data_IF_563077869229
#
_entry.id   IF_563077869229
#
_cell.length_a   1.000
_cell.length_b   1.000
_cell.length_c   1.000
_cell.angle_alpha   90.00
_cell.angle_beta   90.00
_cell.angle_gamma   90.00
#
_symmetry.space_group_name_H-M   'P 1'
#
loop_
_entity.id
_entity.type
_entity.pdbx_description
1 polymer ?
#
# COMPACT_ATOMS: atom_id res chain seq x y z
N UNK A 1 18.88 -12.07 3.36
CA UNK A 1 18.10 -12.03 2.89
C UNK A 1 17.97 -11.03 2.08
N UNK A 2 17.38 -11.08 0.36
CA UNK A 2 17.49 -9.72 -0.35
C UNK A 2 15.60 -9.44 -0.22
N UNK A 3 15.38 -7.98 0.34
CA UNK A 3 14.51 -7.30 0.10
C UNK A 3 14.47 -6.13 -0.62
N UNK A 4 13.14 -6.09 -1.18
CA UNK A 4 13.22 -4.97 -2.15
C UNK A 4 12.07 -4.03 -1.63
N UNK A 5 12.85 -2.53 -0.85
CA UNK A 5 11.37 -1.64 -0.38
C UNK A 5 11.25 -1.17 -1.61
N UNK A 6 10.14 -0.73 -2.03
CA UNK A 6 9.72 0.02 -2.89
C UNK A 6 8.66 1.47 -1.90
N UNK A 7 8.66 2.57 -2.80
CA UNK A 7 7.87 3.72 -2.47
C UNK A 7 7.43 4.30 -3.48
N UNK A 8 6.55 5.29 -3.54
CA UNK A 8 6.28 5.81 -4.99
C UNK A 8 7.17 6.99 -4.99
N UNK A 9 7.25 7.75 -3.82
CA UNK A 9 8.24 9.06 -4.11
C UNK A 9 9.47 8.77 -3.54
N UNK A 10 10.80 9.22 -3.58
CA UNK A 10 11.82 9.06 -2.84
C UNK A 10 11.13 9.71 -1.04
N UNK A 11 10.66 10.57 -1.03
CA UNK A 11 9.99 11.58 0.35
C UNK A 11 9.55 10.82 1.40
N UNK A 12 8.69 9.62 0.83
CA UNK A 12 7.88 9.16 1.49
C UNK A 12 8.91 8.10 2.61
N UNK A 13 9.93 7.56 1.76
CA UNK A 13 11.18 6.76 2.57
C UNK A 13 12.81 7.79 2.76
N UNK A 14 12.44 8.91 2.63
CA UNK A 14 13.55 9.47 2.90
C UNK A 14 14.53 9.56 4.43
N UNK A 15 13.61 9.22 5.69
CA UNK A 15 14.32 9.13 6.63
C UNK A 15 14.60 7.40 7.18
N UNK A 16 14.15 6.75 6.47
CA UNK A 16 14.72 5.46 6.45
C UNK A 16 16.38 5.12 5.56
N UNK A 17 16.36 5.68 3.74
CA UNK A 17 17.28 6.17 3.44
C UNK A 17 18.60 6.80 4.07
N UNK A 18 18.40 7.80 5.01
CA UNK A 18 19.09 8.53 5.62
C UNK A 18 20.04 7.46 7.13
N UNK A 19 19.19 6.69 7.24
CA UNK A 19 19.60 5.88 8.61
C UNK A 19 20.47 4.70 7.88
N UNK A 20 19.89 4.05 6.85
CA UNK A 20 20.77 3.47 5.85
C UNK A 20 21.72 3.31 5.76
N UNK A 21 22.07 4.91 5.36
CA UNK A 21 23.40 4.99 4.58
C UNK A 21 24.61 5.77 5.50
N UNK A 22 24.02 5.99 7.12
CA UNK A 22 24.80 6.51 8.32
C UNK A 22 25.10 5.61 9.44
N UNK A 23 24.62 4.35 9.14
CA UNK A 23 24.48 3.04 10.01
C UNK A 23 25.83 1.77 9.31
N UNK A 24 26.90 2.03 10.03
CA UNK A 24 28.07 1.19 9.65
C UNK A 24 27.10 -0.64 9.86
N UNK A 25 26.35 -0.47 10.94
CA UNK A 25 25.53 -1.74 10.48
C UNK A 25 24.04 -1.14 10.93
N UNK A 26 23.41 -1.34 9.45
CA UNK A 26 22.29 -0.65 9.10
C UNK A 26 20.99 -1.38 10.06
N UNK A 27 20.99 -2.97 9.98
CA UNK A 27 20.06 -3.60 10.85
C UNK A 27 21.07 -4.73 11.30
N UNK A 28 20.31 -5.52 12.67
CA UNK A 28 20.73 -6.21 13.52
C UNK A 28 20.80 -7.85 12.84
N UNK A 29 20.22 -7.87 11.34
CA UNK A 29 20.30 -9.37 10.35
C UNK A 29 20.79 -8.95 9.30
N UNK A 30 21.38 -10.08 8.71
CA UNK A 30 21.61 -10.19 7.37
C UNK A 30 20.73 -10.17 6.47
N UNK A 31 20.28 -8.64 6.04
CA UNK A 31 19.86 -8.53 5.00
C UNK A 31 19.68 -7.60 3.70
N UNK A 32 19.94 -7.67 3.11
CA UNK A 32 20.28 -6.81 1.74
C UNK A 32 18.80 -6.06 1.24
N UNK A 33 19.28 -4.79 0.54
CA UNK A 33 17.91 -3.63 0.79
C UNK A 33 18.38 -3.47 -0.82
N UNK A 34 17.52 -3.50 -1.63
CA UNK A 34 17.35 -3.35 -2.99
C UNK A 34 16.34 -1.83 -2.89
N UNK A 35 16.52 -1.03 -3.18
CA UNK A 35 15.29 0.17 -3.60
C UNK A 35 15.11 0.83 -4.94
N UNK A 36 13.65 0.59 -4.65
CA UNK A 36 12.83 0.88 -6.25
C UNK A 36 11.48 2.44 -6.13
N UNK A 37 12.05 3.76 -6.28
CA UNK A 37 10.85 3.83 -6.36
C UNK A 37 10.46 4.03 -7.83
N UNK A 38 8.92 3.56 -7.54
CA UNK A 38 7.85 2.93 -8.81
C UNK A 38 7.43 3.84 -9.47
N UNK A 39 7.34 5.44 -8.85
CA UNK A 39 6.28 6.46 -9.17
C UNK A 39 4.82 6.40 -8.98
N UNK A 40 4.09 7.26 -9.16
CA UNK A 40 2.90 7.50 -8.23
C UNK A 40 1.55 7.08 -9.24
N UNK A 41 1.09 6.22 -9.14
CA UNK A 41 -0.31 5.75 -9.06
C UNK A 41 -0.15 4.16 -9.96
N UNK A 42 -0.97 3.73 -10.41
CA UNK A 42 -1.12 1.98 -10.74
C UNK A 42 -0.40 1.86 -11.51
N UNK A 43 -0.42 2.21 -12.77
CA UNK A 43 0.48 2.23 -13.86
C UNK A 43 2.07 1.78 -14.12
N UNK A 44 2.31 3.20 -12.87
CA UNK A 44 3.87 3.24 -12.85
C UNK A 44 4.38 2.35 -12.00
N UNK A 45 3.41 2.13 -10.80
CA UNK A 45 3.52 1.13 -10.12
C UNK A 45 3.63 -0.26 -10.92
N UNK A 46 2.86 -0.81 -11.10
CA UNK A 46 2.86 -2.04 -12.15
C UNK A 46 4.34 -1.91 -12.66
N UNK A 47 4.42 -1.62 -13.74
CA UNK A 47 5.96 -1.55 -14.62
C UNK A 47 6.97 -2.00 -14.20
N UNK A 48 7.11 -0.29 -13.32
CA UNK A 48 8.65 -0.23 -12.50
C UNK A 48 8.86 -2.14 -11.23
N UNK A 49 8.40 -2.28 -11.08
CA UNK A 49 8.00 -3.63 -10.32
C UNK A 49 8.05 -4.68 -11.16
N UNK A 50 7.18 -5.03 -11.81
CA UNK A 50 7.39 -6.31 -12.78
C UNK A 50 8.64 -6.03 -13.09
N UNK A 51 9.26 -5.31 -13.67
CA UNK A 51 10.48 -4.66 -14.24
C UNK A 51 11.50 -4.88 -13.55
N UNK A 52 11.60 -4.69 -11.90
CA UNK A 52 12.35 -5.20 -11.36
C UNK A 52 12.81 -6.33 -10.76
N UNK A 53 11.00 -7.13 -10.53
CA UNK A 53 11.40 -8.45 -10.61
C UNK A 53 11.67 -9.46 -11.20
N UNK A 54 11.74 -9.02 -12.44
CA UNK A 54 12.20 -9.99 -13.36
C UNK A 54 13.37 -9.66 -13.58
N UNK A 55 14.39 -8.69 -13.06
CA UNK A 55 15.77 -9.12 -13.41
C UNK A 55 16.17 -9.25 -11.72
N UNK A 56 15.42 -9.24 -10.89
CA UNK A 56 16.16 -9.75 -9.85
C UNK A 56 14.79 -10.27 -8.92
N UNK A 57 14.41 -11.70 -8.36
CA UNK A 57 13.38 -11.68 -7.87
C UNK A 57 13.68 -11.80 -6.46
N UNK A 58 13.14 -10.62 -5.07
CA UNK A 58 13.60 -10.52 -4.13
C UNK A 58 12.75 -11.98 -3.26
N UNK A 59 13.09 -11.82 -1.99
CA UNK A 59 12.95 -13.23 -1.16
C UNK A 59 11.61 -12.48 -0.23
N UNK A 60 11.56 -11.29 -0.56
CA UNK A 60 10.24 -9.97 0.05
C UNK A 60 10.27 -8.96 -0.47
N UNK A 61 8.94 -8.13 -1.28
CA UNK A 61 8.73 -6.89 -1.11
C UNK A 61 8.04 -5.90 -0.27
N UNK A 62 8.58 -4.93 0.56
CA UNK A 62 7.69 -3.99 1.21
C UNK A 62 7.29 -2.65 0.76
N UNK A 63 6.27 -2.64 0.56
CA UNK A 63 5.57 -1.31 0.41
C UNK A 63 5.69 -0.52 1.30
N UNK A 64 6.44 0.62 1.26
CA UNK A 64 6.19 1.47 2.42
C UNK A 64 5.40 3.12 1.85
N UNK A 65 4.19 3.61 2.08
CA UNK A 65 4.05 4.94 1.73
C UNK A 65 3.21 5.70 2.85
N UNK A 66 2.59 6.52 2.32
CA UNK A 66 1.41 6.79 3.05
C UNK A 66 0.00 6.66 2.77
N UNK A 67 -0.54 6.81 2.99
CA UNK A 67 -2.56 7.04 2.51
C UNK A 67 -3.56 8.12 3.59
N UNK A 68 -4.35 7.64 2.99
CA UNK A 68 -5.96 8.01 3.48
C UNK A 68 -6.36 7.07 3.72
N UNK A 69 -7.29 7.95 4.89
CA UNK A 69 -8.32 7.10 5.73
C UNK A 69 -9.90 7.58 6.14
N UNK A 70 -10.41 6.57 5.43
CA UNK A 70 -11.75 6.42 5.47
C UNK A 70 -12.12 7.04 7.39
N UNK A 71 -11.66 5.84 8.26
CA UNK A 71 -12.09 6.00 10.01
C UNK A 71 -11.05 7.17 10.42
N UNK A 72 -12.35 8.16 10.51
CA UNK A 72 -11.88 9.24 11.19
C UNK A 72 -11.86 8.95 12.83
N UNK A 73 -12.07 8.03 13.23
CA UNK A 73 -11.50 7.72 14.69
C UNK A 73 -10.20 6.78 15.28
N UNK A 74 -9.50 6.72 13.57
CA UNK A 74 -8.07 6.52 13.74
C UNK A 74 -6.95 7.48 13.66
N UNK A 75 -6.56 7.93 14.64
CA UNK A 75 -5.15 9.10 14.78
C UNK A 75 -4.54 8.97 13.54
N UNK A 76 -4.50 10.10 12.85
CA UNK A 76 -3.30 10.49 11.62
C UNK A 76 -1.71 10.18 12.34
N UNK A 77 -0.88 9.74 11.72
CA UNK A 77 0.31 9.33 11.94
C UNK A 77 0.42 7.93 12.07
N UNK A 78 -0.77 7.60 12.67
CA UNK A 78 -1.00 5.44 12.83
C UNK A 78 -0.07 5.13 11.11
N UNK A 79 0.43 3.56 11.66
CA UNK A 79 1.17 2.62 10.52
C UNK A 79 -0.08 1.46 10.76
N UNK A 80 0.00 1.53 9.59
CA UNK A 80 -1.13 0.32 9.34
C UNK A 80 -0.47 -0.81 8.45
N UNK A 81 -0.89 -2.13 8.11
CA UNK A 81 -0.40 -2.96 7.25
C UNK A 81 -1.99 -3.34 6.34
N UNK A 82 -1.61 -3.76 5.30
CA UNK A 82 -2.57 -4.06 4.71
C UNK A 82 -2.88 -5.36 3.78
N UNK A 83 -4.16 -6.16 4.90
CA UNK A 83 -4.19 -7.04 4.33
C UNK A 83 -4.58 -7.55 2.68
N UNK A 84 -5.53 -6.92 2.38
CA UNK A 84 -6.03 -7.13 1.19
C UNK A 84 -6.29 -5.45 0.42
N UNK A 85 -6.01 -5.32 -0.69
CA UNK A 85 -6.26 -4.61 -1.63
C UNK A 85 -7.09 -4.50 -2.76
N UNK A 86 -7.96 -3.68 -3.59
CA UNK A 86 -8.77 -4.09 -4.54
C UNK A 86 -8.66 -2.30 -5.07
N UNK A 87 -9.01 -2.38 -6.86
CA UNK A 87 -8.56 -1.17 -7.39
C UNK A 87 -9.90 -0.13 -7.63
N UNK A 88 -10.49 0.66 -6.52
CA UNK A 88 -11.88 0.44 -6.58
C UNK A 88 -12.49 1.73 -7.53
N UNK A 89 -11.77 2.45 -8.73
CA UNK A 89 -11.97 2.89 -9.31
C UNK A 89 -12.39 2.69 -10.64
N UNK A 90 -11.80 1.17 -11.38
CA UNK A 90 -11.73 0.39 -12.38
C UNK A 90 -13.16 -0.30 -12.31
N UNK A 91 -14.15 0.67 -12.98
CA UNK A 91 -15.70 0.57 -13.48
C UNK A 91 -16.69 2.05 -13.90
N UNK A 92 -17.50 1.34 -14.03
CA UNK A 92 -18.63 2.55 -14.56
C UNK A 92 -19.12 3.02 -13.73
N UNK A 93 -19.27 4.51 -13.57
CA UNK A 93 -20.40 5.06 -12.66
C UNK A 93 -21.76 5.73 -13.40
N UNK A 94 -23.12 5.03 -13.06
CA UNK A 94 -24.36 5.19 -14.46
C UNK A 94 -24.88 5.42 -13.15
N UNK A 95 -26.21 6.49 -13.29
CA UNK A 95 -27.17 6.70 -12.89
C UNK A 95 -26.52 7.25 -10.83
N UNK A 96 -25.56 7.53 -11.17
CA UNK A 96 -25.20 7.54 -9.01
C UNK A 96 -24.83 6.19 -8.77
N UNK A 97 -25.07 5.30 -9.62
CA UNK A 97 -24.18 3.64 -9.24
C UNK A 97 -23.27 3.56 -9.29
N UNK A 98 -21.85 2.80 -8.67
CA UNK A 98 -20.41 2.24 -9.04
C UNK A 98 -20.57 0.97 -9.45
N UNK A 99 -20.62 0.66 -10.88
CA UNK A 99 -20.47 -1.14 -11.39
C UNK A 99 -18.93 -1.16 -11.46
N UNK A 100 -18.28 -1.87 -10.67
CA UNK A 100 -16.97 -2.49 -10.81
C UNK A 100 -16.80 -3.75 -11.66
N UNK A 101 -15.41 -3.92 -12.45
CA UNK A 101 -15.21 -4.90 -13.74
C UNK A 101 -15.84 -6.07 -13.67
N UNK A 102 -16.21 -6.39 -11.74
CA UNK A 102 -16.41 -7.84 -11.19
C UNK A 102 -18.23 -8.04 -11.81
N UNK A 103 -18.79 -6.36 -10.83
CA UNK A 103 -20.85 -6.60 -11.30
C UNK A 103 -20.90 -6.29 -13.05
N UNK A 104 -19.94 -6.02 -13.80
CA UNK A 104 -19.96 -5.93 -15.53
C UNK A 104 -19.92 -7.30 -15.91
N UNK A 105 -18.95 -7.94 -15.15
CA UNK A 105 -18.89 -9.57 -15.75
C UNK A 105 -17.32 -9.64 -16.56
N UNK A 106 -16.95 -8.29 -16.83
CA UNK A 106 -15.86 -8.31 -17.34
C UNK A 106 -14.47 -8.71 -16.97
N UNK A 107 -14.38 -9.16 -15.66
CA UNK A 107 -13.18 -10.46 -14.68
C UNK A 107 -14.46 -10.92 -13.62
N UNK A 108 -13.98 -12.16 -13.08
CA UNK A 108 -14.46 -13.40 -12.29
C UNK A 108 -13.54 -12.42 -11.01
N UNK A 109 -14.43 -12.50 -9.47
CA UNK A 109 -14.20 -12.31 -8.88
C UNK A 109 -13.44 -12.88 -7.48
N UNK A 110 -13.43 -14.72 -8.45
CA UNK A 110 -12.41 -15.17 -7.56
C UNK A 110 -11.51 -16.06 -8.48
N UNK A 111 -11.08 -15.80 -10.01
CA UNK A 111 -9.89 -15.04 -10.95
C UNK A 111 -8.89 -15.16 -10.25
N UNK A 112 -8.04 -15.91 -9.84
CA UNK A 112 -6.62 -15.71 -9.94
C UNK A 112 -6.33 -14.29 -10.15
N UNK A 113 -5.58 -13.45 -9.84
CA UNK A 113 -5.26 -13.30 -8.21
C UNK A 113 -6.32 -13.08 -7.09
N UNK A 114 -7.58 -12.79 -7.67
CA UNK A 114 -8.37 -11.99 -7.35
C UNK A 114 -8.75 -13.18 -6.15
N UNK A 115 -9.56 -13.19 -4.87
CA UNK A 115 -10.53 -13.55 -4.05
C UNK A 115 -11.87 -12.86 -3.57
N UNK A 116 -13.01 -12.94 -3.87
CA UNK A 116 -13.74 -12.25 -3.72
C UNK A 116 -13.80 -10.78 -4.15
N UNK A 117 -13.54 -10.58 -5.17
CA UNK A 117 -12.82 -9.26 -5.79
C UNK A 117 -11.63 -8.39 -5.14
N UNK A 118 -11.11 -9.10 -4.12
CA UNK A 118 -10.08 -8.86 -3.75
C UNK A 118 -8.82 -9.35 -3.67
N UNK A 119 -7.53 -8.31 -3.56
CA UNK A 119 -6.37 -8.90 -3.68
C UNK A 119 -5.85 -8.82 -2.37
N UNK A 120 -5.60 -10.28 -2.00
CA UNK A 120 -5.60 -11.44 -0.28
C UNK A 120 -3.86 -10.68 -0.30
N UNK A 121 -3.28 -10.60 1.09
CA UNK A 121 -1.88 -10.65 1.56
C UNK A 121 -1.83 -11.78 2.08
N UNK A 122 -1.47 -13.19 1.86
CA UNK A 122 -1.38 -14.35 2.45
C UNK A 122 0.29 -14.04 3.12
N UNK A 123 1.11 -13.42 3.06
CA UNK A 123 2.64 -12.83 3.71
C UNK A 123 2.15 -12.48 5.35
N UNK A 124 0.75 -11.90 5.48
CA UNK A 124 0.29 -11.59 7.02
C UNK A 124 1.50 -12.55 8.50
N UNK A 125 1.64 -13.35 7.83
CA UNK A 125 2.41 -14.12 8.99
C UNK A 125 3.42 -13.91 8.91
N UNK A 126 4.61 -13.07 8.45
CA UNK A 126 5.66 -12.52 8.18
C UNK A 126 5.56 -11.21 9.29
N UNK A 127 4.43 -10.70 9.22
CA UNK A 127 4.21 -9.95 10.24
C UNK A 127 3.55 -10.13 11.92
N UNK A 128 3.93 -11.79 12.20
CA UNK A 128 3.55 -12.16 13.31
C UNK A 128 4.79 -11.60 14.89
N UNK A 129 5.46 -10.70 14.29
CA UNK A 129 6.76 -9.98 15.22
C UNK A 129 5.93 -8.71 14.90
N UNK A 130 5.26 -8.17 14.24
CA UNK A 130 4.93 -6.87 14.30
C UNK A 130 3.21 -6.96 14.53
N UNK A 131 3.07 -5.62 16.06
CA UNK A 131 1.86 -5.14 16.48
C UNK A 131 0.86 -4.44 15.81
N UNK A 132 1.32 -4.27 14.09
CA UNK A 132 0.67 -3.51 13.44
C UNK A 132 -0.87 -3.72 12.93
N UNK A 133 -1.74 -2.79 13.10
CA UNK A 133 -2.96 -3.26 12.83
C UNK A 133 -3.43 -3.80 11.39
N UNK A 134 -4.09 -4.65 11.25
CA UNK A 134 -4.26 -5.35 9.95
C UNK A 134 -5.36 -4.95 9.27
N UNK A 135 -5.50 -4.13 7.89
CA UNK A 135 -6.86 -3.07 7.53
C UNK A 135 -6.71 -3.74 5.97
N UNK A 136 -8.33 -3.25 5.47
CA UNK A 136 -8.36 -3.21 4.17
C UNK A 136 -8.24 -2.24 3.86
N UNK A 137 -7.52 -1.80 2.39
CA UNK A 137 -7.15 -0.80 1.49
C UNK A 137 -7.93 -0.91 0.00
N UNK A 138 -8.41 0.34 -0.63
CA UNK A 138 -8.41 0.53 -1.66
C UNK A 138 -6.84 1.22 -2.56
N UNK A 139 -6.80 0.83 -3.61
CA UNK A 139 -6.29 1.99 -4.52
C UNK A 139 -7.01 3.08 -5.58
N UNK A 140 -6.84 3.75 -6.08
CA UNK A 140 -7.48 4.68 -6.81
C UNK A 140 -6.36 5.31 -7.85
N UNK A 141 -6.34 5.76 -8.79
CA UNK A 141 -5.86 6.64 -10.26
C UNK A 141 -6.78 8.36 -9.51
N UNK A 142 -7.36 8.31 -8.88
CA UNK A 142 -7.60 9.60 -8.48
C UNK A 142 -8.58 9.69 -7.10
N UNK A 143 -7.33 10.51 -6.77
CA UNK A 143 -7.86 11.25 -5.25
C UNK A 143 -9.20 11.20 -5.03
N UNK A 144 -9.69 10.58 -4.12
CA UNK A 144 -11.27 10.73 -3.67
C UNK A 144 -11.79 11.71 -2.48
N UNK A 145 -11.93 12.71 -3.61
CA UNK A 145 -12.59 14.28 -2.75
C UNK A 145 -14.51 14.41 -2.98
N UNK A 146 -15.02 13.54 -3.57
CA UNK A 146 -16.46 13.62 -3.43
C UNK A 146 -17.12 12.97 -2.40
N UNK A 147 -18.22 13.86 -1.92
CA UNK A 147 -18.35 13.03 -0.57
C UNK A 147 -20.05 11.98 -1.27
N UNK A 148 -20.39 11.93 -2.65
CA UNK A 148 -21.10 11.03 -3.20
C UNK A 148 -19.62 9.81 -3.41
N UNK A 149 -18.68 9.39 -3.63
CA UNK A 149 -17.55 9.08 -4.21
C UNK A 149 -17.08 8.44 -2.86
N UNK A 150 -16.63 8.93 -1.73
CA UNK A 150 -16.49 8.32 -0.71
C UNK A 150 -17.61 7.44 0.01
N UNK A 151 -19.20 7.86 -0.16
CA UNK A 151 -20.04 6.82 0.05
C UNK A 151 -20.16 5.68 -0.78
N UNK A 152 -19.80 5.81 -2.27
CA UNK A 152 -19.82 4.64 -2.86
C UNK A 152 -18.77 3.10 -2.55
N UNK A 153 -17.71 4.05 -2.41
CA UNK A 153 -16.74 2.97 -1.75
C UNK A 153 -16.73 2.48 -0.50
N UNK A 154 -17.55 3.52 0.47
CA UNK A 154 -17.20 3.12 1.65
C UNK A 154 -18.66 1.91 1.79
N UNK A 155 -20.04 1.81 0.70
CA UNK A 155 -20.73 1.00 0.64
C UNK A 155 -20.39 0.07 -0.05
N UNK A 156 -19.67 -0.03 -0.63
CA UNK A 156 -18.75 -1.19 -1.61
C UNK A 156 -18.14 -2.06 -0.40
N UNK A 157 -16.86 -1.39 -0.31
CA UNK A 157 -15.24 -2.04 -0.34
C UNK A 157 -15.33 -1.92 1.17
N UNK A 158 -15.82 -1.30 2.21
CA UNK A 158 -15.70 -0.63 3.31
C UNK A 158 -14.57 -0.53 3.78
N UNK A 159 -13.34 0.43 2.96
CA UNK A 159 -12.19 0.44 3.29
C UNK A 159 -11.49 1.25 4.33
N UNK A 160 -10.59 1.07 4.79
CA UNK A 160 -9.86 1.58 6.17
C UNK A 160 -9.00 2.85 5.28
N UNK A 161 -8.21 2.45 4.57
CA UNK A 161 -7.04 3.09 3.63
C UNK A 161 -7.16 3.45 2.32
N UNK A 162 -7.02 4.68 1.51
CA UNK A 162 -6.84 5.04 0.38
C UNK A 162 -5.71 5.19 0.02
N UNK A 163 -4.93 4.24 -1.09
CA UNK A 163 -3.67 4.40 -1.86
C UNK A 163 -3.48 4.80 -3.27
N UNK A 164 -2.64 5.20 -3.91
CA UNK A 164 -2.78 4.80 -5.32
C UNK A 164 -2.12 3.84 -6.12
N UNK A 165 -0.87 3.28 -5.09
CA UNK A 165 0.02 2.21 -5.86
C UNK A 165 -0.43 0.65 -5.41
N UNK A 166 -0.94 0.53 -3.82
CA UNK A 166 -1.19 -0.48 -3.46
C UNK A 166 -1.41 -1.94 -3.77
N UNK A 167 -2.42 -1.86 -4.53
CA UNK A 167 -3.26 -2.74 -5.41
C UNK A 167 -2.09 -3.15 -6.61
N UNK A 168 -1.13 -2.13 -7.43
CA UNK A 168 -0.37 -2.62 -7.88
C UNK A 168 0.74 -3.68 -7.32
N UNK A 169 1.01 -3.43 -6.37
CA UNK A 169 1.99 -4.45 -5.15
C UNK A 169 1.40 -5.60 -4.89
N UNK A 170 0.29 -5.27 -4.55
CA UNK A 170 -0.65 -7.14 -4.30
C UNK A 170 -0.96 -7.99 -5.84
N UNK A 171 -1.09 -7.35 -7.19
CA UNK A 171 -1.01 -7.26 -7.83
C UNK A 171 0.03 -8.36 -8.32
N UNK A 172 1.12 -8.11 -8.68
CA UNK A 172 2.10 -8.22 -8.98
C UNK A 172 3.05 -9.40 -8.31
N UNK A 173 2.90 -8.73 -6.82
CA UNK A 173 3.85 -10.01 -6.45
C UNK A 173 2.75 -10.85 -6.26
N UNK A 174 0.90 -11.00 -5.85
CA UNK A 174 0.72 -12.13 -6.12
C UNK A 174 0.51 -13.04 -7.04
N UNK A 175 1.12 -12.57 -8.82
CA UNK A 175 1.37 -13.33 -9.36
C UNK A 175 2.55 -13.55 -9.83
N UNK A 176 3.82 -12.83 -9.31
CA UNK A 176 4.91 -13.52 -9.45
C UNK A 176 4.92 -14.28 -8.07
N UNK A 177 4.44 -14.76 -7.09
CA UNK A 177 4.26 -15.64 -5.99
C UNK A 177 5.50 -14.97 -5.45
N UNK A 178 5.66 -13.94 -5.17
CA UNK A 178 6.42 -12.83 -4.19
C UNK A 178 5.97 -12.78 -2.75
N UNK A 179 6.71 -13.03 -2.22
CA UNK A 179 6.00 -12.65 -0.74
C UNK A 179 5.95 -10.91 -0.44
N UNK A 180 5.33 -10.76 -0.01
CA UNK A 180 5.03 -9.29 0.40
C UNK A 180 4.56 -8.18 1.67
N UNK A 181 4.81 -7.58 1.16
CA UNK A 181 3.71 -6.19 2.99
C UNK A 181 3.93 -5.00 2.30
N UNK A 182 2.81 -4.58 2.46
CA UNK A 182 2.04 -2.54 1.98
C UNK A 182 2.36 -2.52 3.44
N UNK A 183 3.04 -1.66 4.15
CA UNK A 183 2.42 -0.50 4.80
C UNK A 183 2.30 1.09 4.71
N UNK A 184 1.28 1.46 5.33
CA UNK A 184 0.87 2.95 5.00
C UNK A 184 0.52 3.72 6.55
N UNK A 185 1.52 4.60 6.15
CA UNK A 185 1.34 5.79 7.48
C UNK A 185 0.24 6.79 7.12
N UNK A 186 -1.19 7.06 8.18
CA UNK A 186 -1.80 7.66 7.85
C UNK A 186 -1.87 8.87 7.49
N UNK A 187 -1.97 9.74 6.63
CA UNK A 187 -1.39 11.26 6.24
C UNK A 187 -2.73 11.80 6.26
N UNK A 188 -3.84 11.70 6.07
CA UNK A 188 -5.30 12.19 6.48
C UNK A 188 -6.64 12.10 5.87
N UNK A 189 -7.74 12.09 6.44
CA UNK A 189 -8.92 11.79 6.44
C UNK A 189 -9.23 11.82 5.00
N UNK A 190 -10.21 10.70 4.54
CA UNK A 190 -10.67 11.37 2.94
C UNK A 190 -11.49 12.43 2.66
N UNK A 191 -11.70 12.73 1.38
CA UNK A 191 -12.37 14.08 1.35
C UNK A 191 -11.61 15.65 1.84
N UNK A 192 -10.78 15.44 2.55
CA UNK A 192 -10.20 16.51 3.52
C UNK A 192 -9.37 17.49 2.58
N UNK A 193 -9.43 18.77 2.03
CA UNK A 193 -8.59 19.24 1.11
C UNK A 193 -7.99 20.18 1.24
N UNK A 194 -7.95 20.53 2.94
CA UNK A 194 -7.12 21.36 3.59
C UNK A 194 -5.99 20.86 3.64
N UNK A 195 -4.66 21.32 3.30
CA UNK A 195 -3.60 20.64 3.05
C UNK A 195 -2.85 20.93 4.73
N UNK A 196 -3.28 21.63 5.20
CA UNK A 196 -3.05 21.98 6.74
C UNK A 196 -3.08 21.22 7.76
N UNK A 197 -4.61 20.53 7.54
CA UNK A 197 -4.62 19.40 8.49
C UNK A 197 -3.95 17.95 8.13
N UNK A 198 -3.30 17.97 7.08
CA UNK A 198 -2.60 17.04 6.60
C UNK A 198 -1.31 16.63 7.50
N UNK A 199 -1.39 15.12 8.12
CA UNK A 199 -0.15 14.77 9.13
C UNK A 199 1.30 14.39 7.84
N UNK A 200 1.59 14.76 6.91
CA UNK A 200 2.12 14.03 6.06
C UNK A 200 3.47 14.52 7.09
N UNK A 201 4.20 14.96 7.61
CA UNK A 201 5.69 14.98 7.95
C UNK A 201 6.20 13.61 9.33
N UNK A 202 4.91 14.07 10.06
CA UNK A 202 4.28 12.74 11.19
C UNK A 202 4.53 11.19 10.70
N UNK A 203 3.10 11.47 9.94
CA UNK A 203 3.07 9.71 9.35
C UNK A 203 4.04 9.08 8.17
N UNK A 204 5.32 10.28 7.54
CA UNK A 204 6.39 9.56 7.03
C UNK A 204 7.74 8.98 8.43
N UNK A 205 7.69 10.31 9.71
CA UNK A 205 8.67 9.60 9.93
C UNK A 205 8.31 8.42 10.89
N UNK A 206 6.68 8.37 11.13
CA UNK A 206 6.03 7.12 12.05
C UNK A 206 6.10 6.01 11.35
N UNK A 207 5.99 5.83 9.77
CA UNK A 207 6.42 4.50 8.50
C UNK A 207 7.78 4.77 8.82
N UNK A 208 8.76 5.28 8.77
CA UNK A 208 10.04 5.11 8.66
C UNK A 208 10.28 4.55 9.91
N UNK A 209 9.94 4.68 10.88
CA UNK A 209 10.35 3.97 12.27
C UNK A 209 10.07 2.71 12.17
N UNK A 210 8.49 2.54 11.99
CA UNK A 210 8.12 1.32 11.77
C UNK A 210 8.88 0.15 10.70
N UNK A 211 9.41 0.72 9.71
CA UNK A 211 10.05 0.10 9.05
C UNK A 211 11.04 -0.49 9.19
N UNK A 212 11.99 0.66 9.56
CA UNK A 212 13.26 0.14 10.37
C UNK A 212 12.90 -1.00 11.47
N UNK A 213 12.60 -0.82 12.29
CA UNK A 213 12.11 -1.81 13.01
C UNK A 213 11.28 -3.19 12.61
N UNK A 214 10.59 -3.28 11.60
CA UNK A 214 10.06 -4.66 11.20
C UNK A 214 11.15 -5.18 10.27
N UNK A 215 12.30 -4.53 9.71
CA UNK A 215 13.39 -5.15 9.31
C UNK A 215 14.05 -5.49 10.30
N UNK A 216 14.79 -4.97 11.10
CA UNK A 216 15.44 -5.57 12.43
C UNK A 216 14.56 -6.79 12.86
N UNK A 217 13.65 -6.97 12.86
CA UNK A 217 12.80 -8.06 12.93
C UNK A 217 12.51 -9.85 12.34
N UNK A 218 12.93 -9.40 10.94
CA UNK A 218 12.77 -10.32 10.08
C UNK A 218 14.02 -11.03 10.30
#
# INVERSE_FOLDING_TARGET
MNCLLAAATPFEIAPFLEHYRNSDVPFYVDIHIDVLITGVGLTAATYNLQKQLQVKKPDLVIQAGIGGCFDTTMPLGTVVSIKKDTIADLGVLEKKQFHNVFDMGFAKPDQFPYKKGWLVNPGLHLLKRNSLKKVAAISVNQITSSPQTIRLYEAKYKPVVESMEGAALHYVCLMEKTPFLQLRGISNYIGERNKKNWKIKESVANLNNELIRLLNSL
#
